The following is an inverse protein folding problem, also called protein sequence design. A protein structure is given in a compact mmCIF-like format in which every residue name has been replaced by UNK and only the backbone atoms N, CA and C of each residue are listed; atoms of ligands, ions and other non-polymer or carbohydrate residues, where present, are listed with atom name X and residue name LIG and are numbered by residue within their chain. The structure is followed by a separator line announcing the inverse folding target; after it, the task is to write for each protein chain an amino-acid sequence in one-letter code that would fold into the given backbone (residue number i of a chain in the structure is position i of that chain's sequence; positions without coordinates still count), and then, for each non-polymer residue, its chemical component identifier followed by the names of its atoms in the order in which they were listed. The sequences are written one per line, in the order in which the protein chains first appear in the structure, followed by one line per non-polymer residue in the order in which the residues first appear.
data_IF_154261464248
#
_entry.id   IF_154261464248
#
_cell.length_a   1.000
_cell.length_b   1.000
_cell.length_c   1.000
_cell.angle_alpha   90.00
_cell.angle_beta   90.00
_cell.angle_gamma   90.00
#
_symmetry.space_group_name_H-M   'P 1'
#
loop_
_entity.id
_entity.type
_entity.pdbx_description
1 polymer ?
#
# COMPACT_ATOMS: atom_id res chain seq x y z
N UNK A 1 -10.92 -72.25 -54.67
CA UNK A 1 -11.85 -71.85 -53.44
C UNK A 1 -11.51 -71.56 -51.92
N UNK A 2 -11.29 -70.48 -51.79
CA UNK A 2 -12.67 -70.19 -51.77
C UNK A 2 -13.40 -68.40 -51.34
N UNK A 3 -13.26 -67.76 -52.47
CA UNK A 3 -13.82 -66.44 -52.13
C UNK A 3 -15.25 -66.37 -52.17
N UNK A 4 -15.86 -66.26 -50.47
CA UNK A 4 -17.11 -65.51 -50.45
C UNK A 4 -16.76 -65.55 -48.74
N UNK A 5 -17.08 -64.28 -48.80
CA UNK A 5 -17.89 -63.78 -47.12
C UNK A 5 -18.12 -62.17 -47.04
N UNK A 6 -18.11 -61.50 -48.25
CA UNK A 6 -18.77 -59.95 -48.36
C UNK A 6 -20.13 -60.47 -48.74
N UNK A 7 -21.64 -60.28 -47.84
CA UNK A 7 -22.31 -59.59 -47.89
C UNK A 7 -23.62 -59.77 -46.82
N UNK A 8 -23.86 -58.87 -46.19
CA UNK A 8 -24.86 -58.39 -44.99
C UNK A 8 -24.17 -57.94 -43.45
N UNK A 9 -23.89 -56.56 -43.53
CA UNK A 9 -24.30 -55.55 -42.67
C UNK A 9 -24.16 -54.37 -42.75
N UNK A 10 -25.24 -54.19 -43.72
CA UNK A 10 -25.14 -52.42 -43.83
C UNK A 10 -26.93 -52.23 -44.09
N UNK A 11 -27.42 -51.95 -43.04
CA UNK A 11 -28.86 -51.55 -43.03
C UNK A 11 -28.67 -50.83 -41.22
N UNK A 12 -29.17 -50.21 -40.86
CA UNK A 12 -29.47 -49.30 -39.95
C UNK A 12 -29.06 -48.05 -39.71
N UNK A 13 -28.86 -47.32 -40.17
CA UNK A 13 -28.37 -45.96 -40.05
C UNK A 13 -30.01 -45.10 -39.58
N UNK A 14 -30.70 -45.33 -38.35
CA UNK A 14 -31.96 -44.52 -38.16
C UNK A 14 -31.31 -43.35 -37.83
N UNK A 15 -30.88 -41.83 -38.48
CA UNK A 15 -30.64 -40.88 -38.12
C UNK A 15 -32.13 -40.33 -36.85
N UNK A 16 -31.33 -40.80 -35.66
CA UNK A 16 -32.32 -39.63 -34.43
C UNK A 16 -31.40 -38.16 -34.91
N UNK A 17 -32.48 -37.57 -35.11
CA UNK A 17 -32.03 -35.89 -34.81
C UNK A 17 -32.10 -35.50 -33.32
N UNK A 18 -31.00 -36.18 -32.77
CA UNK A 18 -30.56 -35.33 -31.51
C UNK A 18 -30.71 -34.08 -31.26
N UNK A 19 -32.24 -33.56 -31.20
CA UNK A 19 -32.20 -32.25 -30.32
C UNK A 19 -31.39 -31.92 -29.78
N UNK A 20 -30.17 -31.10 -29.75
CA UNK A 20 -29.13 -30.68 -29.08
C UNK A 20 -30.20 -30.27 -27.37
N UNK A 21 -30.38 -31.13 -26.42
CA UNK A 21 -31.03 -30.85 -25.50
C UNK A 21 -30.10 -29.55 -24.27
N UNK A 22 -30.65 -28.62 -24.62
CA UNK A 22 -29.74 -27.15 -23.56
C UNK A 22 -29.98 -27.37 -22.30
N UNK A 23 -29.09 -28.14 -22.06
CA UNK A 23 -29.24 -28.48 -20.69
C UNK A 23 -28.18 -27.51 -19.90
N UNK A 24 -28.84 -26.44 -19.40
CA UNK A 24 -28.51 -24.71 -18.78
C UNK A 24 -27.40 -25.90 -17.27
N UNK A 25 -26.26 -25.13 -17.59
CA UNK A 25 -25.57 -25.70 -16.71
C UNK A 25 -25.50 -25.07 -15.57
N UNK A 26 -26.21 -25.65 -14.24
CA UNK A 26 -26.32 -25.05 -12.90
C UNK A 26 -25.30 -24.23 -12.43
N UNK A 27 -23.29 -24.22 -12.96
CA UNK A 27 -22.72 -23.10 -12.66
C UNK A 27 -23.14 -21.50 -13.57
N UNK A 28 -23.80 -21.83 -14.80
CA UNK A 28 -23.71 -20.53 -15.82
C UNK A 28 -25.34 -20.14 -14.69
N UNK A 29 -26.19 -20.37 -14.22
CA UNK A 29 -27.40 -19.89 -13.45
C UNK A 29 -26.70 -19.14 -12.25
N UNK A 30 -25.65 -19.67 -11.56
CA UNK A 30 -24.97 -19.37 -10.33
C UNK A 30 -24.42 -17.91 -10.31
N UNK A 31 -23.31 -18.02 -11.54
CA UNK A 31 -23.05 -16.72 -12.41
C UNK A 31 -23.99 -15.88 -12.79
N UNK A 32 -24.96 -16.05 -13.23
CA UNK A 32 -26.21 -15.09 -13.55
C UNK A 32 -26.64 -14.69 -12.22
N UNK A 33 -26.51 -15.18 -11.41
CA UNK A 33 -27.34 -15.20 -9.82
C UNK A 33 -26.51 -13.85 -9.60
N UNK A 34 -25.33 -14.29 -8.92
CA UNK A 34 -24.58 -13.84 -8.46
C UNK A 34 -23.61 -12.45 -9.12
N UNK A 35 -23.86 -12.33 -10.34
CA UNK A 35 -23.71 -11.19 -11.59
C UNK A 35 -25.32 -10.19 -11.73
N UNK A 36 -26.38 -10.95 -11.12
CA UNK A 36 -27.46 -9.88 -10.96
C UNK A 36 -27.34 -9.30 -9.66
N UNK A 37 -27.34 -10.22 -8.34
CA UNK A 37 -27.03 -9.66 -7.13
C UNK A 37 -25.85 -8.56 -7.25
N UNK A 38 -24.77 -8.70 -7.48
CA UNK A 38 -23.66 -7.47 -7.71
C UNK A 38 -24.30 -6.19 -8.20
N UNK A 39 -24.95 -6.43 -9.71
CA UNK A 39 -25.58 -5.44 -10.07
C UNK A 39 -26.85 -4.65 -9.29
N UNK A 40 -27.38 -5.44 -8.48
CA UNK A 40 -29.15 -4.86 -7.59
C UNK A 40 -27.72 -4.03 -6.85
N UNK A 41 -26.57 -4.59 -6.13
CA UNK A 41 -26.17 -4.02 -5.10
C UNK A 41 -26.03 -2.74 -5.63
N UNK A 42 -24.91 -2.84 -6.39
CA UNK A 42 -24.04 -1.40 -6.91
C UNK A 42 -25.37 -0.72 -7.22
N UNK A 43 -26.05 -0.62 -7.86
CA UNK A 43 -27.34 0.09 -8.30
C UNK A 43 -28.31 0.86 -6.94
N UNK A 44 -28.50 -0.11 -5.96
CA UNK A 44 -28.55 0.10 -4.61
C UNK A 44 -27.38 0.96 -3.87
N UNK A 45 -26.49 0.86 -3.94
CA UNK A 45 -25.05 1.63 -3.62
C UNK A 45 -25.02 3.16 -3.92
N UNK A 46 -25.45 2.82 -5.18
CA UNK A 46 -25.26 4.47 -5.88
C UNK A 46 -26.60 4.95 -5.36
N UNK A 47 -27.71 4.27 -5.44
CA UNK A 47 -29.20 5.25 -5.30
C UNK A 47 -28.76 6.22 -3.89
N UNK A 48 -28.04 6.40 -3.33
CA UNK A 48 -27.80 7.00 -2.01
C UNK A 48 -26.69 8.14 -2.43
N UNK A 49 -27.34 9.22 -2.36
CA UNK A 49 -26.91 10.49 -2.97
C UNK A 49 -25.49 11.06 -1.93
N UNK A 50 -24.99 10.43 -1.16
CA UNK A 50 -23.67 10.28 -0.28
C UNK A 50 -22.90 9.28 -1.12
N UNK A 51 -23.76 8.42 -2.28
CA UNK A 51 -22.52 7.56 -2.66
C UNK A 51 -22.29 7.47 -4.24
N UNK A 52 -23.58 9.01 -4.72
CA UNK A 52 -23.19 9.36 -5.89
C UNK A 52 -22.09 10.63 -6.21
N UNK A 53 -21.91 11.05 -4.83
CA UNK A 53 -20.89 11.69 -5.07
C UNK A 53 -19.55 11.30 -5.39
N UNK A 54 -19.29 9.57 -5.32
CA UNK A 54 -18.27 8.86 -5.64
C UNK A 54 -18.36 8.57 -7.60
N UNK A 55 -19.53 8.77 -7.47
CA UNK A 55 -18.97 8.81 -9.34
C UNK A 55 -19.57 9.88 -10.04
N UNK A 56 -19.61 10.88 -9.07
CA UNK A 56 -19.24 12.12 -9.65
C UNK A 56 -17.71 12.68 -9.36
N UNK A 57 -16.82 11.86 -8.69
CA UNK A 57 -14.97 12.54 -8.65
C UNK A 57 -14.91 11.51 -9.84
N UNK A 58 -15.44 10.68 -10.49
CA UNK A 58 -15.10 9.73 -11.29
C UNK A 58 -15.51 10.43 -12.77
N UNK A 59 -16.60 11.21 -12.69
CA UNK A 59 -17.05 11.76 -14.48
C UNK A 59 -16.73 12.77 -14.36
N UNK A 60 -15.90 13.83 -13.27
CA UNK A 60 -16.12 15.17 -13.44
C UNK A 60 -14.07 15.09 -12.48
N UNK A 61 -13.25 14.18 -12.97
CA UNK A 61 -12.20 14.45 -11.81
C UNK A 61 -11.63 16.06 -11.65
N UNK A 62 -11.09 16.41 -12.41
CA UNK A 62 -10.61 17.91 -13.27
C UNK A 62 -11.29 19.26 -12.31
N UNK A 63 -12.68 19.04 -12.04
CA UNK A 63 -13.63 19.86 -11.44
C UNK A 63 -13.18 19.85 -9.79
N UNK A 64 -13.10 18.27 -9.21
CA UNK A 64 -13.24 17.77 -8.06
C UNK A 64 -11.71 18.80 -7.86
N UNK A 65 -10.73 18.16 -8.51
CA UNK A 65 -9.24 18.42 -8.53
C UNK A 65 -8.62 19.94 -8.14
N UNK A 66 -10.08 20.87 -8.93
CA UNK A 66 -9.59 22.07 -9.18
C UNK A 66 -9.97 22.97 -7.84
N UNK A 67 -11.57 22.84 -7.26
CA UNK A 67 -11.87 22.68 -6.14
C UNK A 67 -10.63 22.39 -4.71
N UNK A 68 -9.87 21.58 -4.95
CA UNK A 68 -8.83 21.13 -3.77
C UNK A 68 -7.55 22.37 -4.14
N UNK A 69 -7.64 22.56 -5.37
CA UNK A 69 -6.60 23.71 -5.52
C UNK A 69 -6.94 25.33 -5.45
N UNK A 70 -8.29 25.15 -4.79
CA UNK A 70 -8.81 26.17 -4.33
C UNK A 70 -9.37 27.40 -5.65
N UNK A 71 -9.94 26.65 -6.45
CA UNK A 71 -10.48 27.14 -7.94
C UNK A 71 -9.41 27.35 -9.20
N UNK A 72 -7.59 26.96 -8.66
CA UNK A 72 -6.87 27.38 -9.57
C UNK A 72 -5.97 26.53 -9.26
N UNK A 73 -5.59 26.09 -10.78
CA UNK A 73 -4.40 25.09 -10.80
C UNK A 73 -3.08 25.57 -10.97
N UNK A 74 -2.94 26.99 -10.79
CA UNK A 74 -1.50 28.00 -10.63
C UNK A 74 -0.91 27.58 -9.80
N UNK A 75 -2.07 27.12 -8.22
CA UNK A 75 -1.52 27.17 -6.82
C UNK A 75 -1.06 25.80 -6.53
N UNK A 76 -0.89 24.72 -7.46
CA UNK A 76 -0.54 23.41 -7.43
C UNK A 76 0.21 23.00 -8.49
N UNK A 77 1.57 22.92 -8.22
CA UNK A 77 2.66 22.01 -8.88
C UNK A 77 2.73 20.67 -8.56
N UNK A 78 3.12 19.37 -9.33
CA UNK A 78 3.84 18.28 -9.03
C UNK A 78 4.85 18.13 -8.38
N UNK A 79 6.08 19.21 -8.78
CA UNK A 79 6.80 19.68 -8.53
C UNK A 79 6.84 19.50 -6.78
N UNK A 80 5.50 20.26 -5.95
CA UNK A 80 5.29 20.99 -4.92
C UNK A 80 5.69 19.79 -4.10
N UNK A 81 5.09 18.63 -4.52
CA UNK A 81 4.85 17.12 -3.76
C UNK A 81 6.32 16.63 -3.73
N UNK A 82 7.38 16.63 -4.48
CA UNK A 82 8.13 16.18 -3.96
C UNK A 82 9.11 15.73 -3.29
N UNK A 83 9.72 17.39 -2.68
CA UNK A 83 10.00 17.27 -1.06
C UNK A 83 9.24 16.22 0.02
N UNK A 84 8.23 16.42 -0.22
CA UNK A 84 6.93 15.55 0.81
C UNK A 84 7.48 14.05 0.50
N UNK A 85 7.42 13.62 -0.75
CA UNK A 85 7.67 12.28 -1.22
C UNK A 85 9.25 11.80 -0.34
N UNK A 86 9.85 12.88 -1.01
CA UNK A 86 11.35 12.51 -0.80
C UNK A 86 11.84 12.51 1.18
N UNK A 87 10.75 13.19 2.02
CA UNK A 87 10.67 13.28 3.36
C UNK A 87 10.17 11.89 3.89
N UNK A 88 8.97 11.36 3.14
CA UNK A 88 8.44 10.20 3.37
C UNK A 88 9.26 8.81 3.27
N UNK A 89 10.30 8.74 1.69
CA UNK A 89 10.34 7.86 1.43
C UNK A 89 12.00 7.89 3.11
N UNK A 90 12.38 9.07 2.80
CA UNK A 90 13.62 8.99 3.40
C UNK A 90 13.29 8.33 5.63
N UNK A 91 11.68 8.79 5.43
CA UNK A 91 11.44 8.20 6.89
C UNK A 91 11.19 6.40 6.59
N UNK A 92 10.44 5.84 5.61
CA UNK A 92 10.05 4.62 5.44
C UNK A 92 11.83 3.95 5.28
N UNK A 93 12.42 4.84 4.50
CA UNK A 93 14.00 4.00 4.68
C UNK A 93 14.62 3.90 5.75
N UNK A 94 14.68 4.69 7.02
CA UNK A 94 15.23 4.84 7.99
C UNK A 94 14.53 3.56 9.04
N UNK A 95 12.88 3.55 8.61
CA UNK A 95 12.18 2.40 9.29
C UNK A 95 13.23 0.45 9.00
N UNK A 96 13.34 0.88 7.66
CA UNK A 96 14.26 -0.88 7.22
C UNK A 96 14.92 -0.75 7.95
N UNK A 97 16.13 0.24 8.28
CA UNK A 97 17.34 0.27 9.00
C UNK A 97 17.45 -0.12 10.27
N UNK A 98 16.42 0.69 11.19
CA UNK A 98 15.98 -0.35 12.44
C UNK A 98 15.25 -1.97 12.29
N UNK A 99 14.73 -2.05 11.25
CA UNK A 99 13.98 -3.25 11.34
C UNK A 99 15.60 -4.43 10.92
N UNK A 100 16.53 -4.30 9.97
CA UNK A 100 17.62 -5.02 10.01
C UNK A 100 18.43 -5.30 11.32
N UNK A 101 18.04 -3.89 11.90
CA UNK A 101 18.95 -4.06 13.46
C UNK A 101 18.27 -4.80 14.70
N UNK A 102 17.17 -4.79 14.74
CA UNK A 102 15.78 -5.09 15.46
C UNK A 102 15.86 -7.05 15.10
N UNK A 103 16.42 -7.79 14.03
CA UNK A 103 16.52 -8.95 13.42
C UNK A 103 18.43 -9.57 13.76
N UNK A 104 19.00 -8.71 13.37
CA UNK A 104 20.41 -8.66 14.34
C UNK A 104 20.10 -8.91 15.61
N UNK A 105 19.82 -8.49 16.36
CA UNK A 105 19.37 -8.54 17.94
C UNK A 105 18.53 -9.30 18.21
N UNK A 106 17.90 -9.96 17.61
CA UNK A 106 16.96 -10.97 17.45
C UNK A 106 17.64 -12.13 17.59
N UNK A 107 18.82 -12.49 17.08
CA UNK A 107 19.78 -13.34 16.41
C UNK A 107 19.78 -14.09 15.47
N UNK A 108 18.62 -13.26 14.34
CA UNK A 108 18.75 -13.64 12.80
C UNK A 108 20.23 -13.91 11.95
N UNK A 109 20.09 -14.87 11.80
CA UNK A 109 21.86 -14.87 10.95
C UNK A 109 21.83 -14.10 10.11
N UNK A 110 22.46 -13.11 10.32
CA UNK A 110 23.07 -12.32 9.21
C UNK A 110 23.78 -12.82 7.89
N UNK A 111 23.85 -13.60 7.89
CA UNK A 111 24.25 -14.21 6.66
C UNK A 111 22.93 -15.17 5.41
N UNK A 112 21.93 -14.81 6.14
CA UNK A 112 20.43 -15.04 5.73
C UNK A 112 19.86 -13.44 5.02
N UNK A 113 20.36 -12.75 5.88
CA UNK A 113 19.67 -11.11 5.83
C UNK A 113 20.06 -10.55 4.33
N UNK A 114 19.19 -10.37 3.31
CA UNK A 114 19.55 -9.65 2.23
C UNK A 114 19.55 -10.46 1.07
N UNK A 115 19.44 -12.46 1.45
CA UNK A 115 19.43 -13.46 0.17
C UNK A 115 18.53 -13.51 0.16
N UNK A 116 17.03 -13.54 0.95
CA UNK A 116 16.01 -14.26 0.30
C UNK A 116 15.01 -13.07 0.62
N UNK A 117 14.21 -12.99 -0.77
CA UNK A 117 13.22 -12.06 -0.59
C UNK A 117 12.28 -11.41 0.80
N UNK A 118 11.95 -13.08 1.34
CA UNK A 118 11.49 -12.88 2.26
C UNK A 118 11.79 -12.02 3.79
N UNK A 119 12.84 -11.85 3.33
CA UNK A 119 13.38 -10.84 5.01
C UNK A 119 13.13 -9.27 5.16
N UNK A 120 13.27 -8.97 3.68
CA UNK A 120 12.75 -7.24 3.69
C UNK A 120 11.15 -7.24 4.03
N UNK A 121 10.17 -7.62 3.68
CA UNK A 121 8.80 -7.14 4.77
C UNK A 121 9.27 -7.64 5.79
N UNK A 122 9.72 -8.84 6.98
CA UNK A 122 10.15 -8.30 7.70
C UNK A 122 10.62 -7.75 8.60
N UNK A 123 11.85 -7.17 7.83
CA UNK A 123 12.58 -6.11 8.29
C UNK A 123 12.00 -4.89 8.65
N UNK A 124 11.03 -4.54 7.23
CA UNK A 124 10.35 -3.60 6.97
C UNK A 124 9.08 -3.53 8.31
N UNK A 125 8.54 -4.49 8.55
CA UNK A 125 7.72 -4.63 9.71
C UNK A 125 8.21 -4.48 11.57
N UNK A 126 8.88 -4.96 11.34
CA UNK A 126 9.78 -5.12 12.82
C UNK A 126 10.58 -3.50 12.67
N UNK A 127 11.16 -3.08 11.98
CA UNK A 127 11.32 -1.30 12.02
C UNK A 127 10.38 -0.38 12.07
N UNK A 128 9.43 -0.51 10.94
CA UNK A 128 8.19 0.07 11.73
C UNK A 128 7.85 0.08 13.39
N UNK A 129 7.52 -0.90 13.93
CA UNK A 129 7.34 -0.84 14.87
C UNK A 129 8.04 -0.27 16.13
N UNK A 130 9.28 -0.51 15.72
CA UNK A 130 10.61 0.30 16.54
C UNK A 130 10.26 1.55 16.45
N UNK A 131 10.72 1.84 14.79
CA UNK A 131 10.62 3.73 14.86
C UNK A 131 9.49 4.17 15.08
N UNK A 132 8.28 3.70 14.96
CA UNK A 132 7.06 4.28 15.69
C UNK A 132 6.46 4.70 17.10
N UNK A 133 7.13 3.40 17.65
CA UNK A 133 7.34 3.22 19.16
C UNK A 133 8.74 4.27 19.84
N UNK A 134 9.52 5.03 19.59
CA UNK A 134 10.51 5.58 19.33
C UNK A 134 10.38 7.29 19.20
N UNK A 135 9.39 7.43 18.28
CA UNK A 135 8.30 8.68 18.25
C UNK A 135 6.99 8.57 19.00
N UNK A 136 6.57 7.51 19.40
CA UNK A 136 5.30 7.87 20.62
C UNK A 136 5.99 8.39 22.01
N UNK A 137 7.13 7.67 22.15
CA UNK A 137 8.05 7.97 23.19
C UNK A 137 8.28 9.41 23.59
N UNK A 138 8.81 9.62 21.75
CA UNK A 138 9.11 11.15 22.22
C UNK A 138 8.32 11.69 22.26
N UNK A 139 6.66 11.64 22.50
CA UNK A 139 5.68 11.99 21.93
C UNK A 139 5.39 12.61 23.75
N UNK A 140 5.39 10.97 23.84
CA UNK A 140 4.83 11.56 25.65
C UNK A 140 5.59 12.00 26.09
N UNK A 141 7.24 12.26 26.04
CA UNK A 141 7.86 12.96 26.79
C UNK A 141 7.74 14.81 26.61
N UNK A 142 6.75 14.90 25.74
CA UNK A 142 6.53 16.15 24.76
C UNK A 142 8.15 16.83 23.76
N UNK A 143 8.62 15.79 22.98
CA UNK A 143 10.01 16.43 22.87
C UNK A 143 9.45 16.47 20.84
N UNK A 144 8.36 16.19 21.08
CA UNK A 144 8.09 16.33 19.34
C UNK A 144 8.43 17.77 18.72
N UNK A 145 8.26 19.12 19.55
CA UNK A 145 8.50 20.66 18.79
C UNK A 145 10.63 20.01 19.09
N UNK A 146 10.71 19.21 19.58
CA UNK A 146 12.60 19.04 19.50
C UNK A 146 12.79 18.49 18.49
N UNK A 147 12.74 19.00 17.25
CA UNK A 147 13.10 18.48 15.80
C UNK A 147 14.11 17.72 15.76
N UNK A 148 15.26 18.36 16.27
CA UNK A 148 16.50 17.36 16.26
C UNK A 148 16.35 15.82 16.88
N UNK A 149 15.81 15.37 17.85
CA UNK A 149 15.13 13.97 18.30
C UNK A 149 14.35 13.05 17.12
N UNK A 150 13.86 14.20 16.20
CA UNK A 150 13.04 13.04 14.81
C UNK A 150 14.27 13.04 13.68
N UNK A 151 15.33 14.05 14.21
CA UNK A 151 16.16 13.91 12.63
C UNK A 151 17.25 13.29 13.30
N UNK A 152 17.51 12.98 14.50
CA UNK A 152 18.27 12.29 14.91
C UNK A 152 18.28 11.00 14.98
N UNK A 153 16.72 10.37 15.07
CA UNK A 153 16.12 9.39 14.53
C UNK A 153 16.42 8.62 12.91
N UNK A 154 15.31 9.52 12.42
CA UNK A 154 15.59 8.96 10.93
C UNK A 154 17.02 9.13 10.19
N UNK A 155 17.75 10.14 10.56
CA UNK A 155 19.60 10.10 9.94
C UNK A 155 19.60 8.51 10.43
N UNK A 156 20.13 8.60 11.57
CA UNK A 156 20.39 6.80 12.61
C UNK A 156 19.87 5.74 11.67
N UNK A 157 18.33 5.79 11.46
CA UNK A 157 17.58 4.58 10.62
C UNK A 157 18.12 4.55 9.40
N UNK A 158 18.15 6.01 8.56
CA UNK A 158 19.16 5.71 6.97
C UNK A 158 20.32 5.12 7.40
N UNK A 159 21.39 5.70 7.95
CA UNK A 159 22.30 4.87 8.03
C UNK A 159 22.68 3.64 8.47
N UNK A 160 21.53 2.64 9.24
CA UNK A 160 21.86 1.98 9.53
C UNK A 160 21.22 0.70 8.13
N UNK A 161 20.10 1.46 7.73
CA UNK A 161 19.70 0.56 6.38
C UNK A 161 20.59 1.02 5.03
N UNK A 162 21.13 1.68 4.62
CA UNK A 162 22.68 1.87 4.17
C UNK A 162 23.91 1.18 4.14
N UNK A 163 23.93 0.74 5.13
CA UNK A 163 24.86 -0.20 6.02
C UNK A 163 24.43 -1.75 5.14
N UNK A 164 23.38 -2.09 5.88
CA UNK A 164 22.87 -3.04 5.86
C UNK A 164 22.70 -3.17 4.24
N UNK A 165 22.41 -2.78 3.80
CA UNK A 165 22.18 -2.77 2.05
C UNK A 165 23.26 -2.60 1.54
N UNK A 166 24.37 -2.18 2.22
CA UNK A 166 25.83 -2.36 1.54
C UNK A 166 26.47 -3.33 1.45
N UNK A 167 26.71 -3.98 2.67
CA UNK A 167 26.70 -5.54 3.26
C UNK A 167 25.85 -6.15 2.49
N UNK A 168 24.80 -6.63 2.53
CA UNK A 168 23.98 -7.26 1.58
C UNK A 168 24.78 -7.15 -0.13
N UNK A 169 24.92 -6.37 -0.65
CA UNK A 169 25.20 -6.24 -1.70
C UNK A 169 26.74 -6.46 -2.21
N UNK A 170 27.66 -6.40 -1.20
CA UNK A 170 29.08 -6.88 -1.79
C UNK A 170 28.91 -8.52 -1.33
N UNK A 171 28.14 -9.47 -0.11
CA UNK A 171 27.67 -10.45 -0.56
C UNK A 171 26.99 -11.51 -1.37
N UNK A 172 26.05 -10.74 -1.81
CA UNK A 172 25.59 -10.61 -3.12
C UNK A 172 26.94 -11.02 -4.12
N UNK A 173 27.64 -9.98 -4.28
CA UNK A 173 28.81 -9.82 -5.37
C UNK A 173 29.91 -10.97 -4.85
N UNK A 174 30.31 -11.25 -3.51
CA UNK A 174 31.15 -12.44 -3.79
C UNK A 174 30.48 -14.12 -3.66
N UNK A 175 28.99 -13.92 -3.48
CA UNK A 175 28.70 -14.99 -3.92
C UNK A 175 28.76 -15.02 -5.38
N UNK A 176 30.08 -15.64 -5.72
CA UNK A 176 29.89 -16.48 -7.22
C UNK A 176 29.61 -17.57 -7.48
N UNK A 177 27.69 -17.07 -8.34
CA UNK A 177 26.91 -17.84 -8.68
C UNK A 177 25.38 -17.66 -8.36
N UNK A 178 25.07 -16.23 -8.42
CA UNK A 178 23.63 -15.64 -8.91
C UNK A 178 23.92 -16.36 -10.39
N UNK A 179 22.83 -17.38 -10.45
CA UNK A 179 22.07 -17.50 -11.80
C UNK A 179 21.31 -16.59 -11.14
N UNK A 180 21.10 -15.52 -11.75
CA UNK A 180 19.58 -14.98 -12.35
C UNK A 180 19.08 -15.61 -13.08
N UNK A 181 18.48 -16.27 -12.32
CA UNK A 181 17.11 -17.55 -12.68
C UNK A 181 15.86 -16.29 -13.23
N UNK A 182 15.76 -15.49 -14.32
CA UNK A 182 14.81 -14.28 -14.48
C UNK A 182 13.67 -15.65 -15.19
N UNK A 183 13.30 -16.23 -14.29
CA UNK A 183 11.47 -16.73 -15.08
C UNK A 183 11.08 -15.54 -14.73
N UNK A 184 10.20 -15.25 -16.27
CA UNK A 184 9.33 -14.12 -16.42
C UNK A 184 8.18 -13.93 -15.58
N UNK A 185 7.71 -14.28 -14.85
CA UNK A 185 6.93 -14.14 -13.97
C UNK A 185 7.59 -13.25 -12.83
N UNK A 186 8.45 -13.71 -12.14
CA UNK A 186 9.52 -12.65 -11.39
C UNK A 186 9.48 -11.08 -11.38
N UNK A 187 9.87 -11.36 -13.34
CA UNK A 187 10.46 -9.63 -13.75
C UNK A 187 8.97 -9.18 -13.74
N UNK A 188 7.96 -9.81 -14.00
CA UNK A 188 6.60 -9.30 -13.95
C UNK A 188 5.90 -9.02 -12.67
N UNK A 189 6.27 -9.92 -11.85
CA UNK A 189 6.16 -9.59 -10.56
C UNK A 189 6.40 -8.49 -10.17
N UNK A 190 7.66 -8.16 -9.95
CA UNK A 190 8.55 -7.13 -9.64
C UNK A 190 7.91 -5.65 -10.59
N UNK A 191 7.74 -5.62 -11.82
CA UNK A 191 7.14 -4.98 -12.41
C UNK A 191 5.70 -4.06 -12.06
N UNK A 192 5.00 -5.13 -11.95
CA UNK A 192 3.28 -5.34 -10.99
C UNK A 192 3.70 -4.49 -10.00
N UNK A 193 4.78 -5.09 -8.74
CA UNK A 193 4.93 -4.51 -7.47
C UNK A 193 5.22 -3.10 -7.73
N UNK A 194 6.25 -2.75 -8.54
CA UNK A 194 6.94 -1.25 -8.44
C UNK A 194 5.51 -0.40 -9.41
N UNK A 195 4.51 -0.60 -10.29
CA UNK A 195 3.75 0.00 -10.69
C UNK A 195 2.64 0.39 -9.63
N UNK A 196 2.34 -0.61 -9.19
CA UNK A 196 1.35 -0.98 -7.93
C UNK A 196 1.90 0.41 -6.80
N UNK A 197 2.91 0.33 -6.25
CA UNK A 197 3.59 1.28 -5.23
C UNK A 197 3.58 2.53 -6.06
N UNK A 198 3.89 3.01 -6.99
CA UNK A 198 3.63 4.23 -8.02
C UNK A 198 2.50 4.86 -7.84
N UNK A 199 1.33 4.02 -8.09
CA UNK A 199 -0.15 3.93 -8.11
C UNK A 199 -0.17 4.23 -6.17
N UNK A 200 -0.17 3.82 -5.58
CA UNK A 200 -0.52 3.95 -3.90
C UNK A 200 0.18 5.14 -3.72
N UNK A 201 1.35 5.30 -3.81
CA UNK A 201 1.79 6.86 -3.94
C UNK A 201 1.31 8.15 -4.41
N UNK A 202 1.11 7.53 -5.68
CA UNK A 202 0.15 8.97 -6.28
C UNK A 202 -1.26 9.46 -5.69
N UNK A 203 -1.83 8.15 -5.00
CA UNK A 203 -3.43 8.18 -4.68
C UNK A 203 -3.27 8.18 -3.50
N UNK A 204 -2.03 8.54 -2.43
CA UNK A 204 -1.87 9.07 -1.10
C UNK A 204 -1.74 10.59 -1.38
N UNK A 205 -1.27 11.09 -2.82
CA UNK A 205 -1.57 12.73 -2.40
C UNK A 205 -2.46 13.30 -3.21
N UNK A 206 -3.28 12.48 -3.44
CA UNK A 206 -4.38 12.57 -3.85
C UNK A 206 -5.45 13.25 -1.88
N UNK A 207 -6.64 14.62 -2.37
CA UNK A 207 -6.56 14.58 -1.16
C UNK A 207 -7.25 13.51 -0.19
N UNK A 208 -6.91 13.91 0.96
CA UNK A 208 -7.99 12.70 1.97
C UNK A 208 -9.55 12.99 1.64
N UNK A 209 -10.09 11.84 1.47
CA UNK A 209 -11.89 11.93 1.43
C UNK A 209 -12.13 11.38 2.28
N UNK A 210 -11.96 10.01 2.55
CA UNK A 210 -12.20 9.20 3.72
C UNK A 210 -12.48 10.17 5.13
N UNK A 211 -13.75 9.78 5.57
CA UNK A 211 -13.90 10.31 7.07
C UNK A 211 -12.45 10.01 8.13
N UNK A 212 -12.26 8.45 8.01
CA UNK A 212 -11.39 8.35 9.01
C UNK A 212 -9.84 8.58 8.84
N UNK A 213 -9.58 8.76 7.37
CA UNK A 213 -8.47 9.42 7.01
C UNK A 213 -8.72 10.90 7.63
N UNK A 214 -9.54 11.63 7.67
CA UNK A 214 -9.36 13.32 8.16
C UNK A 214 -9.23 13.13 9.58
N UNK A 215 -10.11 12.72 10.38
CA UNK A 215 -10.72 12.59 11.54
C UNK A 215 -9.88 11.85 12.57
N UNK A 216 -9.20 11.25 12.32
CA UNK A 216 -7.84 10.19 12.82
C UNK A 216 -5.92 9.78 12.63
N UNK A 217 -6.36 9.91 10.98
CA UNK A 217 -5.32 9.47 10.64
C UNK A 217 -4.39 10.79 10.21
N UNK A 218 -5.09 11.85 10.38
CA UNK A 218 -4.36 13.68 9.83
C UNK A 218 -5.05 14.09 11.16
N UNK A 219 -5.73 14.35 11.35
CA UNK A 219 -5.81 15.33 12.32
C UNK A 219 -5.80 14.99 14.17
N UNK A 220 -5.93 13.53 14.59
CA UNK A 220 -5.00 13.47 15.72
C UNK A 220 -3.66 13.94 15.95
N UNK A 221 -2.67 13.40 14.47
CA UNK A 221 -1.25 13.75 14.41
C UNK A 221 -1.16 15.52 14.53
N UNK A 222 -1.93 15.72 13.63
CA UNK A 222 -2.17 17.53 13.55
C UNK A 222 -2.19 17.92 14.83
N UNK A 223 -2.92 17.30 15.61
CA UNK A 223 -3.48 18.05 17.02
C UNK A 223 -2.04 17.99 18.11
N UNK A 224 -1.68 16.62 18.26
CA UNK A 224 -0.30 16.23 18.70
C UNK A 224 1.04 17.37 18.13
N UNK A 225 1.01 17.12 17.18
CA UNK A 225 1.90 17.96 16.57
C UNK A 225 1.68 19.42 17.17
N UNK A 226 1.14 20.42 17.05
CA UNK A 226 0.65 21.63 17.35
C UNK A 226 1.02 21.78 19.06
N UNK A 227 0.46 20.67 19.76
CA UNK A 227 0.79 20.85 21.48
C UNK A 227 2.48 20.15 21.59
N UNK A 228 2.79 19.71 20.55
CA UNK A 228 4.14 19.27 21.22
C UNK A 228 4.16 17.99 21.88
N UNK A 229 2.98 17.22 21.84
CA UNK A 229 2.88 16.23 22.84
C UNK A 229 2.14 15.47 22.25
N UNK A 230 2.33 14.01 22.77
CA UNK A 230 1.31 12.94 22.19
C UNK A 230 0.28 13.05 23.98
N UNK A 231 -0.75 13.11 23.60
CA UNK A 231 -1.77 12.80 24.87
C UNK A 231 -2.92 12.53 24.79
N UNK A 232 -3.66 12.14 25.92
CA UNK A 232 -5.09 11.44 25.57
C UNK A 232 -6.26 12.47 24.87
N UNK A 233 -7.00 12.42 23.93
CA UNK A 233 -7.76 13.35 23.57
C UNK A 233 -9.54 12.84 23.81
N UNK A 234 -9.57 13.93 25.11
CA UNK A 234 -11.06 13.88 25.54
C UNK A 234 -12.34 13.56 24.20
N UNK A 235 -11.99 14.86 23.24
CA UNK A 235 -13.02 14.92 22.42
C UNK A 235 -13.35 14.22 20.90
N UNK A 236 -11.97 13.14 20.87
CA UNK A 236 -12.07 11.94 19.91
C UNK A 236 -11.13 10.99 20.00
N UNK A 237 -12.38 10.43 20.26
CA UNK A 237 -12.22 8.51 20.65
C UNK A 237 -10.72 7.90 20.28
N UNK A 238 -11.07 8.48 18.79
CA UNK A 238 -9.82 6.65 17.81
C UNK A 238 -7.95 7.82 18.31
N UNK A 239 -8.43 9.17 18.76
CA UNK A 239 -6.63 9.60 18.90
C UNK A 239 -6.53 8.65 20.07
N UNK A 240 -7.45 7.66 21.12
CA UNK A 240 -6.80 7.11 21.70
C UNK A 240 -6.86 5.68 21.85
N UNK A 241 -7.16 5.02 20.39
CA UNK A 241 -6.91 4.01 20.05
C UNK A 241 -5.18 3.56 19.69
N UNK A 242 -4.90 2.11 19.31
CA UNK A 242 -3.60 2.22 19.31
C UNK A 242 -3.48 2.59 17.77
N UNK A 243 -2.22 3.81 17.51
CA UNK A 243 -2.27 4.68 16.63
C UNK A 243 -0.57 4.15 16.17
N UNK A 244 -0.10 2.97 15.64
CA UNK A 244 1.17 2.73 15.10
C UNK A 244 1.18 3.53 13.84
N UNK A 245 0.41 3.50 12.98
CA UNK A 245 0.34 4.23 11.33
C UNK A 245 0.90 5.65 11.29
N UNK A 246 -0.48 6.48 12.38
CA UNK A 246 -0.73 7.46 12.70
C UNK A 246 1.01 8.84 12.94
N UNK A 247 1.92 7.84 13.67
CA UNK A 247 2.89 7.95 13.89
C UNK A 247 4.28 7.80 12.66
N UNK A 248 3.82 7.76 11.64
CA UNK A 248 4.68 8.23 10.39
C UNK A 248 4.08 9.62 10.13
N UNK A 249 2.98 9.82 9.57
CA UNK A 249 2.31 10.78 9.37
C UNK A 249 3.07 12.30 10.25
N UNK A 250 2.53 11.45 11.88
CA UNK A 250 3.11 12.72 12.77
C UNK A 250 4.59 12.90 12.74
N UNK A 251 5.49 12.17 12.31
CA UNK A 251 6.82 12.25 12.32
C UNK A 251 7.52 13.27 10.93
N UNK A 252 6.63 13.06 9.71
CA UNK A 252 6.64 13.78 8.51
C UNK A 252 5.92 15.57 9.00
N UNK A 253 5.76 15.25 9.94
CA UNK A 253 4.95 16.71 10.40
C UNK A 253 5.93 17.80 11.09
N UNK A 254 6.21 16.64 12.10
CA UNK A 254 7.68 17.06 13.01
C UNK A 254 8.54 17.62 12.73
N UNK A 255 9.62 16.18 11.18
CA UNK A 255 10.27 16.81 10.52
C UNK A 255 10.18 17.98 9.56
N UNK A 256 8.74 18.27 9.27
CA UNK A 256 9.03 19.50 8.09
C UNK A 256 8.95 20.68 8.92
N UNK A 257 8.67 20.89 10.27
CA UNK A 257 8.21 21.86 10.95
C UNK A 257 7.63 23.00 10.81
N UNK A 258 7.78 24.14 11.84
CA UNK A 258 7.01 25.42 11.08
C UNK A 258 5.64 25.55 11.62
N UNK A 259 4.77 26.81 11.21
CA UNK A 259 3.49 26.45 11.87
C UNK A 259 2.67 25.50 10.80
N UNK A 260 2.77 25.70 9.75
CA UNK A 260 2.51 24.88 8.46
C UNK A 260 2.71 23.21 8.83
N UNK A 261 3.67 23.31 9.21
CA UNK A 261 4.23 21.80 9.31
C UNK A 261 3.42 20.45 9.25
N UNK A 262 1.96 20.60 10.03
CA UNK A 262 1.34 19.87 9.99
C UNK A 262 0.24 19.92 8.60
N UNK A 263 0.61 20.75 7.42
CA UNK A 263 -0.40 20.53 6.66
C UNK A 263 0.60 20.19 5.60
N UNK A 264 1.95 20.34 5.44
CA UNK A 264 3.26 20.16 4.69
C UNK A 264 3.75 18.70 4.67
N UNK A 265 3.43 18.28 6.07
CA UNK A 265 4.38 16.73 6.52
C UNK A 265 3.39 15.83 6.59
N UNK A 266 2.26 16.13 6.39
CA UNK A 266 1.30 15.06 5.92
C UNK A 266 1.04 14.53 4.89
N UNK A 267 1.31 13.42 5.13
CA UNK A 267 1.16 12.08 3.86
C UNK A 267 1.32 11.04 4.29
#
# INVERSE_FOLDING_TARGET
MNARRRHRRQLTATGSSQQPSVRMSWTAVGWGLAAAFSLGYLLLFFARPAHQAVLWAFLVPDEWLRQWAGGSWDRVGIGDRFPIFLLAGLVQLSMLGYGFVTMILLGWPSAKLGTRLGHWPLAAALGWGVHQTILLAAGWLGLLHARSVAWIAMLFGVLLASVGMWQGWQRVRRSRGWKVGSSWPQLGGLVLLVAWSVYLSLAAALPPRDFDVREYHLQVPKEWYQQGRVTFMSHNIYGNMPLGTEMAALECMVLWGGEEGWWWGAL
#
